data_IF_724572594140
#
_entry.id   IF_724572594140
#
_cell.length_a   1.000
_cell.length_b   1.000
_cell.length_c   1.000
_cell.angle_alpha   90.00
_cell.angle_beta   90.00
_cell.angle_gamma   90.00
#
_symmetry.space_group_name_H-M   'P 1'
#
loop_
_entity.id
_entity.type
_entity.pdbx_description
1 polymer ?
#
# COMPACT_ATOMS: atom_id res chain seq x y z
N UNK A 1 -47.29 -41.17 46.23
CA UNK A 1 -45.87 -41.38 45.26
C UNK A 1 -45.83 -40.13 44.46
N UNK A 2 -45.12 -39.19 44.96
CA UNK A 2 -44.96 -37.78 43.76
C UNK A 2 -44.15 -37.55 43.18
N UNK A 3 -43.94 -37.88 41.95
CA UNK A 3 -43.07 -37.95 40.69
C UNK A 3 -42.73 -36.16 41.06
N UNK A 4 -41.55 -35.40 41.23
CA UNK A 4 -40.78 -34.52 40.39
C UNK A 4 -40.17 -34.43 39.52
N UNK A 5 -40.57 -33.68 38.86
CA UNK A 5 -39.90 -33.31 37.10
C UNK A 5 -38.59 -32.79 37.57
N UNK A 6 -38.00 -32.80 36.59
CA UNK A 6 -36.61 -32.02 36.79
C UNK A 6 -36.32 -31.61 35.38
N UNK A 7 -36.57 -29.80 35.59
CA UNK A 7 -36.40 -29.58 34.19
C UNK A 7 -34.54 -28.91 33.96
N UNK A 8 -34.22 -29.05 32.79
CA UNK A 8 -33.23 -28.99 32.25
C UNK A 8 -32.59 -27.61 31.83
N UNK A 9 -32.02 -26.79 33.22
CA UNK A 9 -31.73 -25.23 32.13
C UNK A 9 -30.64 -25.73 31.59
N UNK A 10 -31.06 -25.14 30.57
CA UNK A 10 -30.11 -24.94 29.19
C UNK A 10 -29.60 -23.59 29.31
N UNK A 11 -28.12 -23.58 29.79
CA UNK A 11 -27.83 -22.14 29.42
C UNK A 11 -26.86 -21.82 27.98
N UNK A 12 -27.70 -21.04 27.84
CA UNK A 12 -27.48 -20.49 26.39
C UNK A 12 -25.92 -19.69 26.34
N UNK A 13 -25.20 -20.46 25.89
CA UNK A 13 -23.78 -19.32 25.60
C UNK A 13 -24.35 -18.63 24.90
N UNK A 14 -24.38 -16.58 25.08
CA UNK A 14 -23.91 -16.10 24.48
C UNK A 14 -22.66 -15.78 23.99
N UNK A 15 -22.17 -15.90 22.46
CA UNK A 15 -21.31 -15.13 21.75
C UNK A 15 -21.93 -14.11 21.86
N UNK A 16 -20.95 -13.49 22.29
CA UNK A 16 -20.92 -11.32 22.08
C UNK A 16 -19.89 -11.36 20.42
N UNK A 17 -20.34 -10.79 19.79
CA UNK A 17 -19.85 -10.15 17.95
C UNK A 17 -18.83 -9.72 18.57
N UNK A 18 -17.60 -9.84 18.13
CA UNK A 18 -16.40 -10.02 18.20
C UNK A 18 -16.00 -8.78 17.62
N UNK A 19 -15.88 -7.53 18.12
CA UNK A 19 -15.52 -6.20 16.92
C UNK A 19 -14.11 -6.36 16.43
N UNK A 20 -14.56 -6.94 14.84
CA UNK A 20 -13.37 -6.61 14.03
C UNK A 20 -12.91 -5.00 14.10
N UNK A 21 -11.93 -5.06 14.58
CA UNK A 21 -11.05 -3.70 14.75
C UNK A 21 -10.75 -3.48 13.06
N UNK A 22 -11.54 -2.28 12.58
CA UNK A 22 -10.72 -2.01 11.71
C UNK A 22 -9.09 -2.18 11.64
N UNK A 23 -8.24 -2.57 10.32
CA UNK A 23 -6.69 -2.17 10.53
C UNK A 23 -6.54 -1.01 10.19
N UNK A 24 -5.73 -0.29 11.35
CA UNK A 24 -4.94 1.24 11.18
C UNK A 24 -4.17 1.03 9.73
N UNK A 25 -3.70 2.28 9.00
CA UNK A 25 -2.98 2.23 7.85
C UNK A 25 -1.41 1.92 8.08
N UNK A 26 -1.01 2.19 9.44
CA UNK A 26 0.02 2.00 10.10
C UNK A 26 0.59 -0.06 10.23
N UNK A 27 -0.82 -0.29 10.80
CA UNK A 27 -0.54 -1.91 10.61
C UNK A 27 -0.39 -2.78 8.90
N UNK A 28 -1.10 -2.05 8.26
CA UNK A 28 -1.60 -2.29 6.47
C UNK A 28 0.18 -2.09 6.59
N UNK A 29 0.47 -0.57 6.70
CA UNK A 29 2.34 -0.41 6.49
C UNK A 29 3.28 -1.86 6.88
N UNK A 30 2.76 -1.81 8.09
CA UNK A 30 4.11 -3.31 9.20
C UNK A 30 3.73 -4.03 8.37
N UNK A 31 2.75 -5.32 7.87
CA UNK A 31 2.18 -6.43 7.50
C UNK A 31 2.66 -6.32 6.61
N UNK A 32 3.14 -5.12 5.64
CA UNK A 32 3.51 -5.58 4.00
C UNK A 32 4.84 -5.01 3.97
N UNK A 33 5.67 -4.62 5.54
CA UNK A 33 6.84 -4.43 5.26
C UNK A 33 7.70 -5.16 5.67
N UNK A 34 9.41 -5.21 5.78
CA UNK A 34 10.19 -6.05 5.95
C UNK A 34 10.50 -6.19 7.11
N UNK A 35 10.43 -6.85 8.13
CA UNK A 35 11.10 -7.10 9.39
C UNK A 35 12.23 -6.23 9.49
N UNK A 36 12.76 -5.19 10.30
CA UNK A 36 13.60 -4.43 10.93
C UNK A 36 14.80 -5.42 11.32
N UNK A 37 16.22 -5.07 11.26
CA UNK A 37 17.03 -5.56 11.66
C UNK A 37 17.52 -5.06 12.69
N UNK A 38 17.64 -6.04 14.29
CA UNK A 38 17.77 -5.41 15.83
C UNK A 38 18.95 -5.65 15.91
N UNK A 39 19.74 -5.79 15.47
CA UNK A 39 21.21 -5.40 15.81
C UNK A 39 22.33 -5.95 15.10
N UNK A 40 23.51 -5.21 14.80
CA UNK A 40 24.66 -5.12 14.35
C UNK A 40 24.52 -4.12 12.71
N UNK A 41 23.69 -3.19 13.03
CA UNK A 41 23.46 -2.07 12.32
C UNK A 41 24.96 -1.52 12.05
N UNK A 42 25.56 -1.55 10.90
CA UNK A 42 27.12 -1.12 10.92
C UNK A 42 27.15 0.09 10.20
N UNK A 43 26.33 0.38 9.51
CA UNK A 43 25.48 1.70 8.29
C UNK A 43 24.15 2.53 9.18
N UNK A 44 24.27 3.23 10.15
CA UNK A 44 22.91 3.74 10.64
C UNK A 44 21.96 4.32 9.79
N UNK A 45 20.85 4.38 9.74
CA UNK A 45 20.05 5.61 9.02
C UNK A 45 20.14 6.80 9.78
N UNK A 46 20.63 8.07 8.92
CA UNK A 46 20.40 9.64 9.28
C UNK A 46 19.25 10.06 9.76
N UNK A 47 19.29 10.36 11.41
CA UNK A 47 17.94 10.98 11.43
C UNK A 47 17.93 12.60 11.09
N UNK A 48 19.38 12.91 11.05
CA UNK A 48 18.67 14.64 10.26
C UNK A 48 18.52 15.05 9.00
N UNK A 49 18.93 14.02 7.88
CA UNK A 49 18.71 13.54 6.91
C UNK A 49 17.56 13.89 6.09
N UNK A 50 16.91 14.77 5.71
CA UNK A 50 15.63 14.83 4.40
C UNK A 50 15.46 13.22 3.47
N UNK A 51 15.34 12.57 3.37
CA UNK A 51 15.13 11.42 2.49
C UNK A 51 13.74 11.77 1.49
N UNK A 52 14.69 11.78 0.43
CA UNK A 52 13.37 12.04 -0.89
C UNK A 52 13.79 10.97 -1.77
N UNK A 53 12.99 10.44 -1.67
CA UNK A 53 13.09 8.58 -2.07
C UNK A 53 11.79 8.66 -3.57
N UNK A 54 11.79 8.52 -4.41
CA UNK A 54 11.26 7.63 -5.76
C UNK A 54 11.15 6.61 -6.32
N UNK A 55 9.97 5.58 -6.48
CA UNK A 55 10.63 4.43 -7.03
C UNK A 55 9.34 4.25 -8.65
N UNK A 56 10.40 3.71 -9.31
CA UNK A 56 9.14 3.33 -10.54
C UNK A 56 8.97 1.93 -10.79
N UNK A 57 7.74 1.42 -11.00
CA UNK A 57 6.83 0.83 -10.73
C UNK A 57 6.04 0.14 -11.97
N UNK A 58 7.01 -0.79 -12.81
CA UNK A 58 6.22 -1.02 -14.18
C UNK A 58 5.88 -2.83 -14.07
N UNK A 59 6.00 -3.64 -12.59
CA UNK A 59 5.31 -5.00 -13.10
C UNK A 59 4.58 -4.92 -12.18
N UNK A 60 3.44 -5.53 -12.35
CA UNK A 60 2.39 -5.78 -11.55
C UNK A 60 2.57 -6.94 -10.88
N UNK A 61 1.55 -7.35 -10.06
CA UNK A 61 1.30 -8.91 -9.32
C UNK A 61 1.38 -10.26 -10.46
N UNK A 62 1.83 -10.92 -9.49
CA UNK A 62 2.21 -12.05 -10.12
C UNK A 62 0.92 -12.70 -10.20
N UNK A 63 0.27 -12.72 -9.35
CA UNK A 63 -1.34 -13.44 -9.49
C UNK A 63 -2.61 -11.67 -9.51
N UNK A 64 -3.61 -12.06 -9.67
CA UNK A 64 -4.37 -10.71 -9.89
C UNK A 64 -4.82 -10.53 -8.73
N UNK A 65 -5.32 -11.36 -7.73
CA UNK A 65 -5.42 -11.24 -6.25
C UNK A 65 -3.85 -11.12 -5.30
N UNK A 66 -2.99 -10.76 -6.04
CA UNK A 66 -1.82 -10.26 -5.15
C UNK A 66 -1.27 -8.88 -5.02
N UNK A 67 -0.70 -8.32 -4.35
CA UNK A 67 -0.12 -7.10 -3.66
C UNK A 67 0.73 -6.95 -4.88
N UNK A 68 0.74 -5.54 -6.17
CA UNK A 68 2.05 -5.56 -6.22
C UNK A 68 3.41 -5.27 -5.39
N UNK A 69 4.35 -6.42 -5.79
CA UNK A 69 5.75 -6.23 -4.84
C UNK A 69 6.35 -4.77 -5.07
N UNK A 70 6.43 -4.29 -5.96
CA UNK A 70 6.74 -2.87 -5.78
C UNK A 70 6.64 -1.77 -5.15
N UNK A 71 5.25 -1.88 -4.54
CA UNK A 71 4.05 -0.91 -3.75
C UNK A 71 4.73 -1.48 -2.43
N UNK A 72 5.41 -2.43 -1.59
CA UNK A 72 6.37 -2.43 -0.72
C UNK A 72 7.35 -1.83 -0.22
N UNK A 73 8.25 -1.22 -1.30
CA UNK A 73 9.09 -0.63 -1.25
C UNK A 73 9.21 0.76 0.06
N UNK A 74 8.41 1.54 -0.71
CA UNK A 74 7.48 2.68 0.53
C UNK A 74 7.06 2.24 1.63
N UNK A 75 6.15 1.05 1.34
CA UNK A 75 5.97 0.39 2.93
C UNK A 75 7.31 0.04 3.93
N UNK A 76 8.22 -0.82 3.39
CA UNK A 76 9.50 -1.10 3.68
C UNK A 76 10.08 0.19 4.35
N UNK A 77 10.43 0.88 3.77
CA UNK A 77 11.07 2.15 4.22
C UNK A 77 10.36 3.07 5.42
N UNK A 78 8.84 3.03 5.31
CA UNK A 78 8.47 3.85 6.74
C UNK A 78 8.56 3.32 7.76
N UNK A 79 8.57 1.33 7.46
CA UNK A 79 8.91 0.80 8.76
C UNK A 79 10.25 0.69 9.04
N UNK A 80 10.68 0.21 8.01
CA UNK A 80 12.49 0.61 8.89
C UNK A 80 12.60 1.66 9.31
N UNK A 81 12.73 2.74 8.73
CA UNK A 81 12.54 4.57 9.15
C UNK A 81 11.91 4.88 10.40
N UNK A 82 10.59 4.26 10.62
CA UNK A 82 10.06 4.20 12.14
C UNK A 82 10.93 3.63 12.99
N UNK A 83 11.28 2.28 12.76
CA UNK A 83 12.24 1.55 13.92
C UNK A 83 13.44 1.74 13.98
N UNK A 84 14.60 2.49 13.55
CA UNK A 84 15.30 3.40 13.75
C UNK A 84 15.45 4.86 13.90
N UNK A 85 14.12 5.68 13.70
CA UNK A 85 14.27 6.74 14.62
C UNK A 85 14.40 7.57 13.87
N UNK A 86 14.13 7.26 12.37
CA UNK A 86 13.88 8.25 11.54
C UNK A 86 12.64 9.45 11.52
N UNK A 87 12.61 10.91 11.87
CA UNK A 87 11.33 11.44 11.83
C UNK A 87 10.84 11.22 10.69
N UNK A 88 9.36 11.13 11.12
CA UNK A 88 8.20 11.12 9.69
C UNK A 88 8.19 12.31 8.88
N UNK A 89 8.31 13.32 9.26
CA UNK A 89 8.88 14.86 9.08
C UNK A 89 10.09 14.73 7.85
N UNK A 90 10.73 14.35 8.32
CA UNK A 90 12.20 14.25 6.91
C UNK A 90 11.59 12.86 6.00
N UNK A 91 10.74 12.40 5.75
CA UNK A 91 10.64 11.61 4.96
C UNK A 91 9.61 11.91 3.48
N UNK A 92 10.03 11.56 2.41
CA UNK A 92 9.02 12.21 1.17
C UNK A 92 9.56 10.76 0.32
N UNK A 93 8.67 10.27 -0.02
CA UNK A 93 8.26 8.82 -0.64
C UNK A 93 6.94 9.46 -1.87
N UNK A 94 8.17 8.89 -3.33
CA UNK A 94 6.99 8.48 -4.26
C UNK A 94 6.75 7.28 -4.99
N UNK A 95 5.94 6.81 -5.58
CA UNK A 95 5.98 5.63 -6.44
C UNK A 95 5.37 6.33 -7.91
N UNK A 96 6.38 5.95 -8.90
CA UNK A 96 5.75 6.59 -10.19
C UNK A 96 5.57 5.14 -10.73
N UNK A 97 4.09 4.60 -11.28
CA UNK A 97 3.57 4.02 -12.45
C UNK A 97 3.25 3.19 -13.18
N UNK A 98 3.67 2.16 -14.36
CA UNK A 98 3.50 2.52 -15.39
C UNK A 98 3.37 0.34 -15.46
N UNK A 99 3.29 0.43 -17.13
CA UNK A 99 3.79 -1.13 -17.64
C UNK A 99 2.07 -2.02 -16.73
N UNK A 100 2.66 -3.17 -16.56
CA UNK A 100 1.56 -4.17 -15.78
C UNK A 100 0.77 -3.70 -14.77
N UNK A 101 1.58 -2.89 -14.28
CA UNK A 101 0.97 -2.50 -12.78
C UNK A 101 0.23 -1.57 -12.76
N UNK A 102 0.01 -1.32 -13.77
CA UNK A 102 -1.05 0.29 -14.06
C UNK A 102 -2.52 -0.22 -13.61
N UNK A 103 -2.92 -1.58 -13.96
CA UNK A 103 -4.42 -1.50 -13.64
C UNK A 103 -4.56 -1.90 -11.81
N UNK A 104 -3.59 -2.09 -11.43
CA UNK A 104 -3.61 -2.16 -9.68
C UNK A 104 -3.62 -0.95 -8.86
N UNK A 105 -3.79 0.12 -9.85
CA UNK A 105 -4.46 1.41 -9.57
C UNK A 105 -5.72 1.80 -10.01
N UNK A 106 -6.32 1.28 -10.14
CA UNK A 106 -8.21 0.84 -10.86
C UNK A 106 -8.83 0.58 -9.54
N UNK A 107 -9.96 1.26 -9.57
CA UNK A 107 -11.18 0.64 -8.23
C UNK A 107 -11.50 -0.52 -8.46
N UNK A 108 -12.16 -1.01 -7.66
CA UNK A 108 -12.45 -2.26 -7.92
C UNK A 108 -13.55 -3.09 -8.56
N UNK A 109 -14.52 -2.30 -9.09
CA UNK A 109 -15.31 -2.51 -10.04
C UNK A 109 -14.08 -2.69 -11.52
N UNK A 110 -13.77 -1.49 -11.79
CA UNK A 110 -12.69 -0.93 -13.30
C UNK A 110 -11.84 -2.45 -12.95
N UNK A 111 -11.11 -3.01 -12.00
CA UNK A 111 -10.08 -4.03 -11.58
C UNK A 111 -11.00 -5.31 -12.04
N UNK A 112 -12.01 -5.97 -11.28
CA UNK A 112 -13.25 -7.00 -11.33
C UNK A 112 -13.22 -7.22 -12.77
N UNK A 113 -13.35 -5.74 -13.72
CA UNK A 113 -13.84 -6.27 -15.01
C UNK A 113 -12.54 -6.76 -15.88
N UNK A 114 -11.71 -5.86 -15.78
CA UNK A 114 -10.31 -6.50 -16.03
C UNK A 114 -9.46 -7.64 -15.97
N UNK A 115 -9.79 -7.68 -14.28
CA UNK A 115 -9.01 -8.83 -13.47
C UNK A 115 -9.62 -10.12 -13.36
N UNK A 116 -10.68 -10.08 -12.84
CA UNK A 116 -12.00 -11.10 -12.49
C UNK A 116 -11.98 -11.02 -11.07
N UNK A 117 -11.18 -10.13 -10.29
CA UNK A 117 -11.26 -10.40 -8.75
C UNK A 117 -11.10 -9.13 -8.26
N UNK A 118 -10.90 -9.06 -6.73
CA UNK A 118 -11.01 -7.80 -6.38
C UNK A 118 -9.27 -7.00 -6.54
N UNK A 119 -9.19 -5.52 -6.54
CA UNK A 119 -8.09 -5.52 -6.45
C UNK A 119 -7.24 -5.29 -5.23
N UNK A 120 -6.22 -6.16 -5.12
CA UNK A 120 -5.55 -6.46 -3.71
C UNK A 120 -4.84 -5.76 -3.02
N UNK A 121 -4.32 -4.54 -4.21
CA UNK A 121 -3.26 -3.58 -3.78
C UNK A 121 -4.16 -2.16 -3.18
N UNK A 122 -5.27 -2.20 -3.09
CA UNK A 122 -6.14 -0.87 -2.33
C UNK A 122 -5.98 -1.00 -1.08
N UNK A 123 -5.81 -1.67 -0.49
CA UNK A 123 -5.61 -1.52 1.25
C UNK A 123 -4.09 -0.81 1.51
N UNK A 124 -3.35 -1.37 1.08
CA UNK A 124 -1.85 -0.92 1.02
C UNK A 124 -1.54 0.58 0.41
N UNK A 125 -2.01 0.79 -0.95
CA UNK A 125 -2.14 2.01 -1.36
C UNK A 125 -3.06 3.11 -0.66
N UNK A 126 -3.84 2.86 -0.19
CA UNK A 126 -4.22 3.63 0.88
C UNK A 126 -3.41 4.27 2.06
N UNK A 127 -3.00 3.26 2.62
CA UNK A 127 -2.22 3.53 3.83
C UNK A 127 -1.03 3.78 3.03
N UNK A 128 -0.49 3.96 2.10
CA UNK A 128 0.66 4.62 1.94
C UNK A 128 0.41 6.12 1.65
N UNK A 129 -0.92 6.26 0.83
CA UNK A 129 -1.55 7.60 0.72
C UNK A 129 -1.53 8.66 2.11
N UNK A 130 -2.56 8.06 3.18
CA UNK A 130 -2.33 8.83 4.57
C UNK A 130 -1.23 8.61 4.69
N UNK A 131 0.15 8.12 4.62
CA UNK A 131 0.64 8.25 5.20
C UNK A 131 2.31 9.13 4.62
N UNK A 132 1.30 9.61 3.35
CA UNK A 132 1.85 10.97 2.31
C UNK A 132 2.61 10.92 1.35
N UNK A 133 2.62 8.78 1.04
CA UNK A 133 3.31 8.89 -0.39
C UNK A 133 2.36 9.52 -1.10
N UNK A 134 3.46 9.94 -2.25
CA UNK A 134 2.56 10.59 -3.74
C UNK A 134 2.50 9.09 -4.84
N UNK A 135 1.53 8.96 -4.88
CA UNK A 135 1.08 7.54 -5.89
C UNK A 135 0.92 8.60 -7.35
N UNK A 136 2.05 8.42 -8.37
CA UNK A 136 1.96 8.72 -9.58
C UNK A 136 1.58 8.38 -10.62
N UNK A 137 0.36 7.69 -11.92
CA UNK A 137 0.46 6.97 -12.63
C UNK A 137 0.64 7.93 -14.26
N UNK A 138 1.27 6.91 -14.53
CA UNK A 138 1.92 7.50 -16.36
C UNK A 138 0.34 7.07 -16.99
N UNK A 139 0.07 8.44 -17.45
CA UNK A 139 -0.93 8.79 -18.48
C UNK A 139 -1.19 8.30 -19.52
N UNK A 140 -0.19 8.14 -20.13
CA UNK A 140 0.11 7.32 -21.33
C UNK A 140 -0.16 5.91 -21.28
N UNK A 141 -0.07 5.12 -20.20
CA UNK A 141 -0.07 4.27 -19.90
C UNK A 141 -1.77 4.28 -19.87
N UNK A 142 -2.68 4.72 -19.13
CA UNK A 142 -4.05 4.66 -19.26
C UNK A 142 -4.26 4.61 -20.92
N UNK A 143 -3.74 5.24 -22.12
CA UNK A 143 -4.08 5.41 -22.82
C UNK A 143 -3.84 4.41 -24.12
N UNK A 144 -2.90 3.83 -23.47
CA UNK A 144 -2.49 2.48 -24.23
C UNK A 144 -3.02 1.09 -23.86
N UNK A 145 -3.87 1.36 -22.37
CA UNK A 145 -4.27 0.19 -22.09
C UNK A 145 -6.07 0.28 -22.08
N UNK A 146 -6.93 1.58 -23.04
CA UNK A 146 -7.78 1.81 -23.21
C UNK A 146 -8.73 2.00 -21.48
N UNK A 147 -7.90 2.68 -20.89
CA UNK A 147 -8.58 2.69 -19.33
C UNK A 147 -8.77 4.08 -19.07
N UNK A 148 -10.10 4.59 -18.97
CA UNK A 148 -10.31 5.90 -17.74
C UNK A 148 -9.93 6.46 -16.94
N UNK A 149 -9.80 7.41 -16.65
CA UNK A 149 -9.18 8.48 -15.69
C UNK A 149 -10.36 8.19 -14.23
N UNK A 150 -11.61 8.24 -14.59
CA UNK A 150 -12.59 7.90 -13.84
C UNK A 150 -12.47 6.79 -13.13
N UNK A 151 -11.86 5.50 -13.58
CA UNK A 151 -11.44 4.56 -12.63
C UNK A 151 -10.60 4.72 -11.96
N UNK A 152 -9.44 5.51 -12.22
CA UNK A 152 -8.29 5.07 -10.87
C UNK A 152 -9.09 5.75 -9.33
N UNK A 153 -7.88 5.17 -8.87
CA UNK A 153 -7.89 5.07 -7.27
C UNK A 153 -8.23 7.23 -7.25
N UNK A 154 -8.81 7.93 -6.39
CA UNK A 154 -9.01 9.06 -6.36
C UNK A 154 -8.12 9.26 -5.76
N UNK A 155 -7.08 9.66 -5.24
CA UNK A 155 -5.70 9.76 -4.23
C UNK A 155 -4.64 9.79 -5.34
N UNK A 156 -4.49 8.94 -6.38
CA UNK A 156 -3.85 9.03 -7.31
C UNK A 156 -3.60 9.77 -8.33
N UNK A 157 -2.53 10.59 -8.42
CA UNK A 157 -1.91 11.76 -9.33
C UNK A 157 -1.78 10.83 -10.82
N UNK A 158 -2.22 11.82 -11.91
CA UNK A 158 -2.19 11.44 -12.93
C UNK A 158 -0.58 12.32 -14.00
N UNK A 159 0.20 12.19 -14.48
CA UNK A 159 1.46 12.91 -14.83
C UNK A 159 1.16 12.20 -16.54
N UNK A 160 1.68 13.14 -17.15
CA UNK A 160 2.03 12.80 -18.72
C UNK A 160 2.37 11.89 -19.00
N UNK A 161 3.57 11.29 -18.49
CA UNK A 161 4.51 10.05 -18.60
C UNK A 161 5.08 9.71 -17.70
N UNK A 162 5.22 8.37 -17.38
CA UNK A 162 6.72 8.17 -16.12
C UNK A 162 8.09 8.50 -16.27
N UNK A 163 8.09 8.98 -17.35
CA UNK A 163 9.58 9.76 -17.65
C UNK A 163 9.56 11.04 -17.06
N UNK A 164 8.60 11.65 -17.56
CA UNK A 164 8.43 13.32 -16.97
C UNK A 164 7.87 13.25 -15.44
N UNK A 165 7.29 12.30 -15.11
CA UNK A 165 7.19 12.36 -13.65
C UNK A 165 8.55 12.35 -12.89
N UNK A 166 9.22 11.18 -13.04
CA UNK A 166 10.43 11.01 -12.50
C UNK A 166 11.58 11.90 -12.83
N UNK A 167 11.25 12.41 -14.13
CA UNK A 167 12.67 13.46 -14.04
C UNK A 167 12.15 15.04 -13.19
N UNK A 168 10.93 15.12 -13.34
CA UNK A 168 10.10 16.46 -12.11
C UNK A 168 10.13 15.93 -10.50
N UNK A 169 10.43 14.80 -10.59
CA UNK A 169 10.96 13.89 -8.79
C UNK A 169 12.40 14.55 -9.15
N UNK A 170 13.22 13.95 -9.71
CA UNK A 170 14.69 14.11 -9.72
C UNK A 170 14.83 16.07 -9.68
N UNK A 171 14.38 16.34 -10.22
CA UNK A 171 14.88 17.81 -9.99
C UNK A 171 14.17 18.65 -8.83
N UNK A 172 13.76 17.93 -8.42
CA UNK A 172 12.57 18.44 -6.94
C UNK A 172 13.68 17.17 -5.38
N UNK A 173 15.11 16.82 -5.88
CA UNK A 173 15.90 16.49 -5.44
C UNK A 173 15.29 15.44 -4.63
N UNK A 174 14.23 14.38 -5.22
CA UNK A 174 14.34 13.06 -5.00
C UNK A 174 15.32 11.56 -5.70
N UNK A 175 16.04 11.26 -4.50
CA UNK A 175 17.05 10.06 -5.47
C UNK A 175 15.78 9.18 -5.93
N UNK A 176 16.04 8.85 -7.58
CA UNK A 176 15.23 8.13 -8.30
C UNK A 176 15.79 6.59 -8.47
N UNK A 177 14.97 5.36 -7.96
CA UNK A 177 15.18 4.14 -8.72
C UNK A 177 14.19 3.13 -9.24
N UNK A 178 14.83 2.09 -10.12
CA UNK A 178 14.14 1.26 -10.75
C UNK A 178 15.09 -0.12 -10.34
N UNK A 179 13.46 -0.15 -9.57
CA UNK A 179 14.65 -1.91 -9.06
C UNK A 179 13.46 -3.33 -10.31
#
# INVERSE_FOLDING_TARGET
>A
MIRRAICPVIAGLLILPGTVRAQSGADVIRQQGASPLASRITFPASKDLVYRIAWGVNVGPSQSDSVVPGFRLPANFLYIGDANGVPRANVHLAVVIWGSATHSLLKNDAYRAAKGTDNASIPLLQALHEAGVQIILCGEALINRKLSPDDVLPFVKIAPTATMALATLHAQGYAVFRP
#
